data_IF_258247607029
#
_entry.id   IF_258247607029
#
_cell.length_a   1.000
_cell.length_b   1.000
_cell.length_c   1.000
_cell.angle_alpha   90.00
_cell.angle_beta   90.00
_cell.angle_gamma   90.00
#
_symmetry.space_group_name_H-M   'P 1'
#
loop_
_entity.id
_entity.type
_entity.pdbx_description
1 polymer ?
#
# COMPACT_ATOMS: atom_id res chain seq x y z
N UNK A 1 -11.93 -10.37 -14.32
CA UNK A 1 -11.71 -10.73 -13.19
C UNK A 1 -10.16 -11.38 -12.66
N UNK A 2 -9.87 -12.55 -13.82
CA UNK A 2 -8.84 -13.47 -13.38
C UNK A 2 -7.35 -12.63 -13.43
N UNK A 3 -7.43 -11.92 -14.19
CA UNK A 3 -6.17 -11.22 -14.54
C UNK A 3 -5.57 -10.41 -13.36
N UNK A 4 -6.38 -9.97 -12.51
CA UNK A 4 -6.58 -8.95 -11.38
C UNK A 4 -5.50 -9.56 -10.40
N UNK A 5 -6.56 -11.06 -9.80
CA UNK A 5 -5.82 -11.68 -8.89
C UNK A 5 -4.47 -12.27 -8.69
N UNK A 6 -4.45 -12.41 -10.50
CA UNK A 6 -2.90 -13.28 -10.79
C UNK A 6 -1.66 -11.89 -10.49
N UNK A 7 -2.25 -10.64 -11.07
CA UNK A 7 -1.37 -9.98 -11.03
C UNK A 7 -0.93 -9.34 -9.22
N UNK A 8 -2.20 -9.35 -8.24
CA UNK A 8 -1.82 -9.03 -7.35
C UNK A 8 -1.03 -10.11 -6.53
N UNK A 9 -1.17 -11.34 -6.86
CA UNK A 9 -0.33 -12.55 -6.10
C UNK A 9 1.32 -12.47 -7.10
N UNK A 10 1.51 -12.03 -8.33
CA UNK A 10 2.73 -11.49 -8.83
C UNK A 10 3.31 -10.69 -8.10
N UNK A 11 2.51 -9.36 -7.34
CA UNK A 11 2.91 -8.11 -7.08
C UNK A 11 3.19 -8.53 -5.63
N UNK A 12 2.54 -9.42 -4.57
CA UNK A 12 2.64 -9.37 -3.12
C UNK A 12 4.16 -10.62 -3.00
N UNK A 13 4.41 -11.24 -4.34
CA UNK A 13 5.39 -12.34 -4.23
C UNK A 13 6.83 -11.63 -4.74
N UNK A 14 6.45 -10.31 -5.36
CA UNK A 14 7.89 -9.08 -5.88
C UNK A 14 8.22 -8.09 -4.60
N UNK A 15 7.24 -7.96 -3.98
CA UNK A 15 7.79 -7.40 -2.37
C UNK A 15 7.86 -7.75 -1.44
N UNK A 16 7.74 -9.61 -1.68
CA UNK A 16 8.63 -10.23 -0.50
C UNK A 16 9.88 -10.49 -1.14
N UNK A 17 10.05 -10.74 -2.24
CA UNK A 17 11.74 -10.67 -2.74
C UNK A 17 12.21 -9.79 -2.27
N UNK A 18 12.01 -8.37 -2.10
CA UNK A 18 12.85 -7.19 -2.25
C UNK A 18 12.32 -7.41 -0.53
N UNK A 19 12.11 -8.22 0.12
CA UNK A 19 12.75 -8.24 1.60
C UNK A 19 11.05 -7.53 2.58
N UNK A 20 10.22 -7.02 2.18
CA UNK A 20 9.07 -6.24 3.08
C UNK A 20 8.31 -7.84 3.61
N UNK A 21 7.97 -7.45 4.63
CA UNK A 21 7.00 -8.82 5.76
C UNK A 21 5.40 -8.66 4.85
N UNK A 22 5.50 -9.59 4.16
CA UNK A 22 4.26 -9.60 3.78
C UNK A 22 3.59 -11.65 3.91
N UNK A 23 2.10 -11.59 3.54
CA UNK A 23 2.19 -12.99 3.72
C UNK A 23 2.30 -13.28 2.93
N UNK A 24 3.26 -15.12 2.83
CA UNK A 24 3.62 -15.43 1.66
C UNK A 24 2.60 -15.85 0.63
N UNK A 25 2.63 -16.03 -0.58
CA UNK A 25 1.91 -16.52 -1.13
C UNK A 25 1.96 -17.81 -1.42
N UNK A 26 1.47 -19.00 -1.36
CA UNK A 26 1.42 -20.46 -1.68
C UNK A 26 0.83 -20.61 -2.61
N UNK A 27 -0.58 -20.27 -3.23
CA UNK A 27 -0.62 -20.84 -4.60
C UNK A 27 -1.68 -20.22 -5.00
N UNK A 28 -2.69 -20.25 -6.15
CA UNK A 28 -3.39 -19.08 -7.07
C UNK A 28 -3.85 -20.30 -7.50
N UNK A 29 -5.17 -20.39 -7.10
CA UNK A 29 -6.15 -21.48 -7.68
C UNK A 29 -7.77 -21.15 -7.64
N UNK A 30 -8.30 -22.26 -8.04
CA UNK A 30 -9.49 -22.14 -8.40
C UNK A 30 -10.82 -22.69 -7.20
N UNK A 31 -11.20 -22.26 -6.12
CA UNK A 31 -12.41 -22.41 -5.17
C UNK A 31 -13.40 -21.82 -5.17
N UNK A 32 -14.41 -23.74 -5.41
CA UNK A 32 -15.92 -22.88 -6.19
C UNK A 32 -15.81 -22.37 -7.44
N UNK A 33 -14.88 -22.66 -8.57
CA UNK A 33 -15.26 -21.52 -9.83
C UNK A 33 -14.61 -19.96 -9.78
N UNK A 34 -13.91 -19.90 -8.66
CA UNK A 34 -13.36 -18.37 -8.43
C UNK A 34 -12.21 -18.43 -8.05
N UNK A 35 -11.38 -17.62 -9.22
CA UNK A 35 -10.12 -17.26 -8.83
C UNK A 35 -9.63 -16.99 -6.82
N UNK A 36 -8.50 -17.72 -6.52
CA UNK A 36 -8.01 -17.63 -5.29
C UNK A 36 -6.87 -17.42 -4.79
N UNK A 37 -6.43 -16.22 -4.00
CA UNK A 37 -4.65 -16.28 -3.76
C UNK A 37 -4.80 -17.13 -2.18
N UNK A 38 -4.40 -17.92 -1.92
CA UNK A 38 -3.77 -18.71 -0.44
C UNK A 38 -2.45 -18.08 -0.47
N UNK A 39 -2.28 -17.63 0.95
CA UNK A 39 -1.31 -16.89 1.70
C UNK A 39 -1.13 -17.83 2.75
N UNK A 40 -0.08 -17.32 3.74
CA UNK A 40 0.12 -17.56 5.24
C UNK A 40 -0.98 -16.91 5.60
N UNK A 41 -1.46 -17.63 7.07
CA UNK A 41 -2.15 -17.32 7.84
C UNK A 41 -1.36 -16.03 9.00
N UNK A 42 -1.61 -14.80 8.95
CA UNK A 42 -0.83 -13.96 9.86
C UNK A 42 -1.61 -13.78 11.23
N UNK A 43 -1.57 -14.38 12.37
CA UNK A 43 -1.98 -14.30 13.61
C UNK A 43 -1.72 -12.88 14.63
N UNK A 44 -2.69 -11.58 14.48
CA UNK A 44 -2.39 -10.60 14.97
C UNK A 44 -3.67 -9.58 15.15
N UNK A 45 -3.42 -8.25 15.25
CA UNK A 45 -4.47 -7.65 15.12
C UNK A 45 -4.09 -6.44 13.95
N UNK A 46 -5.03 -5.88 13.67
CA UNK A 46 -5.13 -5.06 12.70
C UNK A 46 -4.49 -3.65 13.18
N UNK A 47 -3.44 -2.64 12.70
CA UNK A 47 -3.36 -1.76 13.54
C UNK A 47 -3.79 -0.59 13.51
N UNK A 48 -5.09 -0.14 12.65
CA UNK A 48 -6.63 0.27 12.88
C UNK A 48 -6.97 -0.10 14.17
N UNK A 49 -7.45 -1.89 14.27
CA UNK A 49 -8.31 -1.90 15.66
C UNK A 49 -6.94 -1.96 16.86
N UNK A 50 -6.16 -1.70 16.33
CA UNK A 50 -5.34 -1.38 17.78
C UNK A 50 -4.80 0.20 18.49
N UNK A 51 -5.37 0.65 17.30
CA UNK A 51 -5.61 2.26 17.22
C UNK A 51 -7.31 2.91 18.12
N UNK A 52 -8.29 1.79 17.84
CA UNK A 52 -9.28 1.83 18.04
C UNK A 52 -9.81 1.06 19.48
N UNK A 53 -9.05 0.05 19.89
CA UNK A 53 -8.78 -0.19 21.07
C UNK A 53 -7.94 0.79 22.15
N UNK A 54 -6.96 1.68 22.01
CA UNK A 54 -6.72 2.07 22.86
C UNK A 54 -5.96 3.77 21.77
N UNK A 55 -7.03 4.43 22.28
CA UNK A 55 -6.97 6.08 21.26
C UNK A 55 -5.94 6.53 22.25
N UNK A 56 -5.60 6.38 23.47
CA UNK A 56 -4.86 7.29 23.92
C UNK A 56 -3.38 6.84 23.52
N UNK A 57 -2.81 5.86 22.60
CA UNK A 57 -1.76 5.27 22.03
C UNK A 57 -1.78 5.68 20.95
N UNK A 58 -2.96 6.65 20.20
CA UNK A 58 -2.97 7.06 18.90
C UNK A 58 -1.92 7.73 18.02
N UNK A 59 -0.90 8.52 18.80
CA UNK A 59 -0.07 9.00 18.00
C UNK A 59 1.83 7.91 18.07
N UNK A 60 1.64 6.78 19.00
CA UNK A 60 2.61 5.92 18.79
C UNK A 60 2.11 4.92 17.59
N UNK A 61 1.17 4.73 17.56
CA UNK A 61 0.81 3.73 16.75
C UNK A 61 0.85 4.37 14.95
N UNK A 62 0.64 5.59 15.32
CA UNK A 62 0.62 6.64 13.81
C UNK A 62 2.11 6.63 13.94
N UNK A 63 3.29 7.35 14.52
CA UNK A 63 4.55 6.91 14.24
C UNK A 63 5.08 5.86 13.57
N UNK A 64 4.17 4.31 13.99
CA UNK A 64 4.87 2.96 13.71
C UNK A 64 4.32 2.93 12.47
N UNK A 65 3.32 3.46 11.96
CA UNK A 65 2.52 3.63 10.59
C UNK A 65 3.48 4.21 9.55
N UNK A 66 3.94 4.78 10.01
CA UNK A 66 4.76 6.05 9.48
C UNK A 66 6.58 5.52 8.86
N UNK A 67 6.94 4.79 10.22
CA UNK A 67 7.96 4.33 9.59
C UNK A 67 7.84 2.92 8.71
N UNK A 68 6.88 2.61 9.32
CA UNK A 68 6.40 1.10 8.41
C UNK A 68 5.82 1.73 6.58
N UNK A 69 5.34 2.53 6.47
CA UNK A 69 5.60 3.22 4.91
C UNK A 69 6.77 4.55 4.62
N UNK A 70 7.69 4.67 5.53
CA UNK A 70 9.20 4.75 5.03
C UNK A 70 9.62 3.99 4.82
N UNK A 71 9.79 2.44 5.45
CA UNK A 71 10.32 1.18 5.31
C UNK A 71 10.17 0.72 3.52
N UNK A 72 8.74 0.64 3.27
CA UNK A 72 8.14 0.33 2.06
C UNK A 72 8.94 1.54 0.92
N UNK A 73 8.67 2.67 1.12
CA UNK A 73 9.50 3.81 0.25
C UNK A 73 10.89 3.85 0.05
N UNK A 74 11.50 3.13 1.05
CA UNK A 74 13.09 3.25 0.89
C UNK A 74 13.37 2.04 0.10
N UNK A 75 12.55 0.94 -0.31
CA UNK A 75 12.62 0.03 -1.24
C UNK A 75 12.15 0.70 -2.99
N UNK A 76 12.75 -0.57 -3.66
CA UNK A 76 12.61 -0.69 -5.21
C UNK A 76 12.64 -1.69 -5.72
N UNK A 77 12.02 -2.05 -6.56
CA UNK A 77 11.01 -3.33 -7.11
C UNK A 77 10.94 -2.73 -8.52
N UNK A 78 11.96 -3.29 -9.61
CA UNK A 78 12.15 -2.44 -11.01
C UNK A 78 10.87 -3.57 -11.93
N UNK A 79 10.44 -4.38 -11.68
CA UNK A 79 9.43 -5.49 -11.72
C UNK A 79 8.05 -5.43 -11.64
N UNK A 80 8.00 -3.71 -10.86
CA UNK A 80 6.61 -3.43 -10.33
C UNK A 80 6.09 -2.37 -11.61
N UNK A 81 4.87 -2.37 -12.40
CA UNK A 81 4.52 -1.51 -12.81
C UNK A 81 4.80 0.56 -12.34
N UNK A 82 4.75 1.18 -13.45
CA UNK A 82 5.12 2.37 -12.88
C UNK A 82 3.84 3.06 -12.75
N UNK A 83 4.26 3.91 -11.75
CA UNK A 83 2.94 4.75 -11.06
C UNK A 83 2.02 5.77 -12.42
N UNK A 84 3.58 6.11 -12.66
CA UNK A 84 3.06 7.51 -13.96
C UNK A 84 1.99 6.58 -15.12
N UNK A 85 2.91 5.98 -15.26
CA UNK A 85 1.83 5.05 -16.51
C UNK A 85 0.88 4.83 -16.09
N UNK A 86 0.38 3.86 -14.61
CA UNK A 86 -0.74 3.51 -14.58
C UNK A 86 -1.53 4.92 -14.09
N UNK A 87 -1.04 5.82 -13.53
CA UNK A 87 -2.08 7.35 -13.59
C UNK A 87 -2.30 8.01 -14.90
N UNK A 88 -1.47 7.84 -16.24
CA UNK A 88 -1.58 8.48 -17.49
C UNK A 88 -2.88 7.69 -18.15
N UNK A 89 -3.13 5.90 -17.65
CA UNK A 89 -3.81 5.43 -18.62
C UNK A 89 -5.70 5.48 -17.75
N UNK A 90 -5.77 6.22 -16.81
CA UNK A 90 -6.57 6.18 -15.84
C UNK A 90 -7.58 8.02 -16.13
N UNK A 91 -5.96 8.95 -16.52
CA UNK A 91 -6.54 10.19 -16.90
C UNK A 91 -7.37 10.22 -18.78
N UNK A 92 -8.49 10.81 -18.93
CA UNK A 92 -9.29 10.61 -20.33
C UNK A 92 -8.22 11.66 -20.82
N UNK A 93 -8.47 11.30 -22.21
CA UNK A 93 -7.31 11.74 -22.85
C UNK A 93 -7.57 13.37 -23.49
N UNK A 94 -9.10 13.55 -22.96
CA UNK A 94 -9.36 15.02 -23.25
C UNK A 94 -8.90 15.81 -21.99
N UNK A 95 -7.90 15.46 -20.90
CA UNK A 95 -7.15 16.31 -19.93
C UNK A 95 -5.91 16.20 -20.03
N UNK A 96 -5.35 17.05 -21.48
CA UNK A 96 -3.96 16.88 -21.73
C UNK A 96 -3.26 18.17 -21.41
N UNK A 97 -3.70 18.62 -20.00
CA UNK A 97 -2.96 19.33 -19.30
C UNK A 97 -2.36 18.28 -18.06
N UNK A 98 -3.02 17.70 -17.64
CA UNK A 98 -3.05 16.57 -16.44
C UNK A 98 -2.23 15.85 -17.03
N UNK A 99 -2.28 15.02 -18.27
CA UNK A 99 -1.27 14.35 -19.02
C UNK A 99 0.42 15.17 -18.85
N UNK A 100 0.11 16.36 -19.37
CA UNK A 100 1.98 17.30 -19.70
C UNK A 100 2.21 17.11 -18.28
N UNK A 101 1.49 17.63 -16.91
CA UNK A 101 2.09 17.69 -15.56
C UNK A 101 2.23 16.43 -15.40
N UNK A 102 1.56 15.44 -15.12
CA UNK A 102 1.96 14.14 -15.03
C UNK A 102 3.27 13.54 -15.83
N UNK A 103 3.51 13.75 -16.79
CA UNK A 103 4.68 13.65 -17.85
C UNK A 103 6.22 14.28 -17.05
N UNK A 104 5.79 15.19 -17.05
CA UNK A 104 6.78 16.40 -16.33
C UNK A 104 7.33 16.41 -15.52
N UNK A 105 6.79 15.39 -13.89
CA UNK A 105 7.15 14.84 -12.80
C UNK A 105 7.91 14.11 -12.61
N UNK A 106 9.24 14.55 -11.80
CA UNK A 106 9.92 13.38 -11.90
C UNK A 106 10.21 11.80 -11.62
N UNK A 107 10.62 11.52 -12.43
CA UNK A 107 10.75 10.17 -12.58
C UNK A 107 11.72 9.36 -10.83
N UNK A 108 10.47 8.77 -10.37
CA UNK A 108 11.34 8.25 -9.07
C UNK A 108 10.88 6.62 -9.68
N UNK A 109 11.86 5.64 -8.49
CA UNK A 109 11.72 4.36 -8.49
C UNK A 109 10.83 3.34 -7.16
N UNK A 110 10.82 4.76 -6.17
CA UNK A 110 10.43 4.09 -4.93
C UNK A 110 8.98 3.16 -4.86
N UNK A 111 9.33 1.73 -4.04
CA UNK A 111 7.63 1.28 -3.96
C UNK A 111 7.14 2.06 -3.41
N UNK A 112 5.69 2.14 -4.00
CA UNK A 112 4.66 3.07 -3.52
C UNK A 112 3.23 1.88 -3.61
N UNK A 113 2.63 1.55 -2.13
CA UNK A 113 2.17 0.33 -1.68
C UNK A 113 0.38 1.20 -3.11
N UNK A 114 0.64 2.12 -2.39
CA UNK A 114 -0.78 2.81 -3.19
C UNK A 114 -2.24 2.58 -2.46
N UNK A 115 -2.37 1.76 -1.67
CA UNK A 115 -3.64 1.76 -0.80
C UNK A 115 -3.25 1.42 0.96
N UNK A 116 -1.78 2.10 1.23
CA UNK A 116 -1.52 2.43 2.02
C UNK A 116 -2.07 2.79 3.85
N UNK A 117 -2.82 2.15 4.62
CA UNK A 117 -3.86 2.48 5.62
C UNK A 117 -3.67 1.35 6.28
N UNK A 118 -4.18 1.38 7.80
CA UNK A 118 -4.12 1.08 9.13
C UNK A 118 -4.34 -0.44 8.99
N UNK A 119 -5.63 -0.40 8.29
CA UNK A 119 -6.39 -1.82 8.48
C UNK A 119 -5.57 -2.89 7.16
N UNK A 120 -4.61 -2.77 6.51
CA UNK A 120 -3.61 -2.91 5.48
C UNK A 120 -2.73 -3.49 6.23
N UNK A 121 -2.28 -3.62 7.53
CA UNK A 121 -1.49 -3.57 8.74
C UNK A 121 -1.84 -4.93 9.21
N UNK A 122 -1.04 -5.88 9.89
CA UNK A 122 -0.86 -6.84 10.82
C UNK A 122 -0.12 -6.79 11.67
N UNK A 123 -0.30 -6.50 12.72
CA UNK A 123 0.81 -6.58 14.31
C UNK A 123 0.61 -7.41 14.76
N UNK A 124 1.21 -8.43 14.49
CA UNK A 124 1.46 -9.63 15.85
C UNK A 124 1.85 -9.56 17.01
N UNK A 125 1.64 -10.77 18.16
CA UNK A 125 1.90 -10.50 19.23
C UNK A 125 3.05 -10.39 19.77
N UNK A 126 4.26 -10.81 19.29
CA UNK A 126 5.94 -10.22 19.13
C UNK A 126 6.29 -8.79 18.48
N UNK A 127 5.25 -8.35 17.96
CA UNK A 127 5.35 -6.43 17.44
C UNK A 127 5.58 -6.55 16.11
N UNK A 128 5.76 -7.56 15.26
CA UNK A 128 6.27 -7.78 14.04
C UNK A 128 5.02 -7.21 13.22
N UNK A 129 5.26 -6.39 12.10
CA UNK A 129 4.43 -5.69 11.37
C UNK A 129 4.44 -6.61 10.01
N UNK A 130 3.35 -7.25 9.38
CA UNK A 130 2.72 -7.28 8.32
C UNK A 130 1.85 -6.57 7.25
N UNK A 131 2.27 -6.30 6.06
CA UNK A 131 1.75 -5.65 5.21
C UNK A 131 0.47 -6.41 4.17
N UNK A 132 -0.33 -6.03 4.23
CA UNK A 132 -1.52 -6.33 3.18
C UNK A 132 -1.74 -5.76 1.81
N UNK A 133 -2.88 -6.13 1.09
CA UNK A 133 -3.05 -5.66 -0.52
C UNK A 133 -2.21 -5.27 -1.00
N UNK A 134 -1.23 -5.92 -1.85
CA UNK A 134 -0.44 -5.38 -2.33
C UNK A 134 -1.04 -5.49 -4.15
N UNK A 135 -2.32 -5.10 -4.16
CA UNK A 135 -3.07 -5.36 -5.95
C UNK A 135 -2.97 -3.87 -6.42
N UNK A 136 -2.56 -2.50 -5.45
CA UNK A 136 -2.41 -1.16 -6.16
C UNK A 136 -0.81 -1.25 -6.07
N UNK A 137 -0.14 -1.95 -5.70
CA UNK A 137 1.72 -1.43 -5.90
C UNK A 137 2.05 -1.25 -6.95
N UNK A 138 3.15 -0.53 -7.04
CA UNK A 138 3.86 0.18 -8.50
C UNK A 138 5.16 1.06 -7.96
N UNK A 139 5.90 1.27 -9.06
CA UNK A 139 6.70 2.31 -8.49
C UNK A 139 6.64 3.23 -9.17
N UNK A 140 7.10 3.97 -8.59
CA UNK A 140 7.03 6.25 -8.68
C UNK A 140 7.42 6.91 -7.33
N UNK A 141 6.85 8.03 -7.27
CA UNK A 141 7.15 9.40 -6.34
C UNK A 141 6.50 8.64 -5.08
N UNK A 142 7.20 8.24 -3.77
CA UNK A 142 6.79 8.28 -2.45
C UNK A 142 6.20 9.19 -2.27
N UNK A 143 6.18 10.53 -2.88
CA UNK A 143 5.14 11.62 -2.10
C UNK A 143 3.84 11.81 -2.61
N UNK A 144 3.88 10.56 -3.64
CA UNK A 144 2.36 10.60 -4.01
C UNK A 144 1.64 9.77 -3.60
N UNK A 145 2.48 8.43 -3.39
CA UNK A 145 1.83 7.46 -2.41
C UNK A 145 1.57 7.79 -0.83
N UNK A 146 2.39 9.05 -0.35
CA UNK A 146 2.13 9.08 0.97
C UNK A 146 0.63 10.57 0.89
N UNK A 147 0.68 11.27 -0.62
CA UNK A 147 -0.27 11.71 -0.71
C UNK A 147 -1.88 11.70 -1.19
N UNK A 148 -1.84 9.91 -1.28
CA UNK A 148 -2.46 9.25 -1.23
C UNK A 148 -3.35 8.72 0.03
N UNK A 149 -2.09 8.38 1.11
CA UNK A 149 -2.20 8.19 2.39
C UNK A 149 -3.32 9.31 2.89
N UNK A 150 -2.39 10.14 2.63
CA UNK A 150 -3.36 11.44 3.38
C UNK A 150 -4.87 11.51 3.39
N UNK A 151 -5.10 11.36 1.81
CA UNK A 151 -6.63 11.52 1.51
C UNK A 151 -7.45 9.97 1.69
N UNK A 152 -7.04 9.18 2.32
CA UNK A 152 -7.39 8.03 2.47
C UNK A 152 -7.89 8.48 4.20
N UNK A 153 -7.18 8.74 5.21
CA UNK A 153 -7.37 9.36 6.16
C UNK A 153 -8.33 10.32 6.50
N UNK A 154 -8.16 11.21 5.43
CA UNK A 154 -9.14 12.60 4.97
C UNK A 154 -10.62 12.27 4.54
N UNK A 155 -10.94 10.98 3.75
CA UNK A 155 -12.00 10.64 3.11
C UNK A 155 -12.74 9.89 4.60
N UNK A 156 -11.96 9.30 5.12
CA UNK A 156 -12.58 8.39 6.16
C UNK A 156 -13.14 9.13 7.29
N UNK A 157 -12.90 10.51 7.37
CA UNK A 157 -13.26 11.44 8.03
C UNK A 157 -12.45 11.88 9.46
N UNK A 158 -11.43 11.15 9.22
CA UNK A 158 -10.32 11.13 10.21
C UNK A 158 -9.02 12.40 9.97
N UNK A 159 -9.45 13.66 9.88
CA UNK A 159 -9.27 14.76 9.83
C UNK A 159 -8.19 15.25 10.30
N UNK A 160 -7.70 14.53 11.90
CA UNK A 160 -6.69 14.68 12.65
C UNK A 160 -5.68 13.96 12.65
N UNK A 161 -5.91 12.79 12.12
CA UNK A 161 -5.28 11.74 12.51
C UNK A 161 -4.51 12.20 10.43
N UNK A 162 -5.18 12.98 9.36
CA UNK A 162 -4.45 12.94 8.18
C UNK A 162 -3.54 14.80 8.59
N UNK A 163 -3.64 15.32 9.07
CA UNK A 163 -3.42 16.33 9.25
C UNK A 163 -1.36 15.97 9.98
N UNK A 164 -1.55 15.12 11.44
CA UNK A 164 -0.67 14.86 12.30
C UNK A 164 0.44 14.09 11.25
N UNK A 165 -0.39 12.92 10.27
CA UNK A 165 0.05 11.75 9.17
C UNK A 165 1.28 12.82 8.89
N UNK A 166 0.70 13.98 8.20
CA UNK A 166 1.60 15.05 7.22
C UNK A 166 2.80 15.73 7.95
N UNK A 167 2.73 15.96 9.11
CA UNK A 167 3.87 16.59 9.84
C UNK A 167 4.77 15.67 10.29
N UNK A 168 4.73 14.25 10.61
CA UNK A 168 5.67 12.88 10.55
C UNK A 168 6.47 12.83 9.52
#
# INVERSE_FOLDING_TARGET
>A
MTRRILNEALNQARVEEIGLNVPRVEEVCKIDGKWAIVTDYIEGKTLQRLMDENPDKFDEYLDKFVDLQLEVQRKTCPMLNSLTEKMQKKISHCRYELHTRLAAMPKHNKVCHGDFNPSNIIITEDGKAYILDWSHVTQGNASADAARTYLLFWLEGNIEGAEKYLNL
#
